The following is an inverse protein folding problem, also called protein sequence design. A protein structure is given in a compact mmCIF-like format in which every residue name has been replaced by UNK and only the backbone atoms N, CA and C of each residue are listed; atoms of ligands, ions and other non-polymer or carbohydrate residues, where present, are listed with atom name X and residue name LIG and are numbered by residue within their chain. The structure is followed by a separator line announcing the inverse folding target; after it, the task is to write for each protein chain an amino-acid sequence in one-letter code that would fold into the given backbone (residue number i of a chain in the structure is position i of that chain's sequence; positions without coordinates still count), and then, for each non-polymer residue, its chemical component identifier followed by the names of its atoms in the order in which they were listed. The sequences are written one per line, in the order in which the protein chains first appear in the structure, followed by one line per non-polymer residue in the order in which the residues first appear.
data_IF_502569564832
#
_entry.id   IF_502569564832
#
_cell.length_a   1.000
_cell.length_b   1.000
_cell.length_c   1.000
_cell.angle_alpha   90.00
_cell.angle_beta   90.00
_cell.angle_gamma   90.00
#
_symmetry.space_group_name_H-M   'P 1'
#
loop_
_entity.id
_entity.type
_entity.pdbx_description
1 polymer ?
#
# COMPACT_ATOMS: atom_id res chain seq x y z
N UNK A 1 -21.96 -13.78 7.77
CA UNK A 1 -22.28 -12.54 6.41
C UNK A 1 -22.51 -14.00 5.55
N UNK A 2 -23.75 -13.94 4.58
CA UNK A 2 -23.92 -14.95 3.72
C UNK A 2 -23.26 -14.30 2.57
N UNK A 3 -22.43 -15.25 2.00
CA UNK A 3 -21.58 -14.89 0.34
C UNK A 3 -22.68 -15.35 -0.38
N UNK A 4 -22.66 -14.52 -1.59
CA UNK A 4 -23.88 -14.77 -2.75
C UNK A 4 -22.27 -15.18 -3.81
N UNK A 5 -22.81 -16.39 -4.41
CA UNK A 5 -21.75 -17.07 -5.47
C UNK A 5 -20.52 -17.44 -4.94
N UNK A 6 -20.02 -18.10 -3.14
CA UNK A 6 -19.00 -18.15 -2.69
C UNK A 6 -18.08 -18.90 -4.37
N UNK A 7 -18.45 -19.57 -4.78
CA UNK A 7 -17.45 -20.29 -5.81
C UNK A 7 -16.84 -19.51 -7.10
N UNK A 8 -17.48 -18.18 -7.15
CA UNK A 8 -17.57 -17.71 -8.18
C UNK A 8 -15.68 -17.35 -8.39
N UNK A 9 -15.22 -17.82 -9.53
CA UNK A 9 -14.06 -17.48 -9.50
C UNK A 9 -12.98 -15.89 -9.35
N UNK A 10 -12.41 -15.63 -8.79
CA UNK A 10 -11.66 -14.63 -8.70
C UNK A 10 -10.72 -14.03 -9.37
N UNK A 11 -9.41 -15.34 -9.18
CA UNK A 11 -8.05 -15.68 -9.87
C UNK A 11 -7.79 -17.06 -10.90
N UNK A 12 -7.96 -17.55 -12.03
CA UNK A 12 -7.67 -18.49 -12.23
C UNK A 12 -6.41 -19.25 -11.94
N UNK A 13 -7.04 -20.70 -11.76
CA UNK A 13 -6.30 -21.25 -11.72
C UNK A 13 -4.44 -21.07 -12.26
N UNK A 14 -3.17 -21.66 -11.70
CA UNK A 14 -1.91 -21.22 -12.06
C UNK A 14 -1.00 -22.24 -12.08
N UNK A 15 -0.38 -22.95 -12.82
CA UNK A 15 1.01 -24.23 -12.54
C UNK A 15 0.02 -24.76 -11.60
N UNK A 16 -0.28 -25.64 -11.55
CA UNK A 16 -1.21 -26.64 -11.02
C UNK A 16 -1.43 -26.27 -9.08
N UNK A 17 -1.26 -25.16 -9.37
CA UNK A 17 -2.17 -24.45 -8.23
C UNK A 17 -4.18 -24.02 -8.18
N UNK A 18 -5.02 -24.20 -7.51
CA UNK A 18 -6.41 -24.38 -7.69
C UNK A 18 -6.62 -22.57 -7.95
N UNK A 19 -8.14 -22.57 -8.60
CA UNK A 19 -8.45 -21.12 -8.56
C UNK A 19 -8.88 -20.79 -7.79
N UNK A 20 -8.80 -19.40 -7.05
CA UNK A 20 -9.09 -18.63 -5.37
C UNK A 20 -10.33 -18.22 -6.39
N UNK A 21 -11.19 -18.59 -5.37
CA UNK A 21 -12.75 -18.18 -5.74
C UNK A 21 -13.45 -16.85 -4.37
N UNK A 22 -14.33 -16.63 -4.36
CA UNK A 22 -14.73 -15.55 -3.29
C UNK A 22 -14.68 -15.61 -1.92
N UNK A 23 -14.95 -17.60 -1.72
CA UNK A 23 -14.91 -18.01 -0.58
C UNK A 23 -13.67 -17.62 0.14
N UNK A 24 -12.27 -17.86 -0.67
CA UNK A 24 -11.31 -18.05 -0.17
C UNK A 24 -10.77 -17.06 -0.15
N UNK A 25 -11.14 -15.99 -0.75
CA UNK A 25 -10.78 -14.68 -0.58
C UNK A 25 -11.42 -13.96 0.83
N UNK A 26 -12.61 -14.50 1.21
CA UNK A 26 -13.62 -14.42 2.08
C UNK A 26 -12.59 -14.88 3.76
N UNK A 27 -12.55 -15.77 3.41
CA UNK A 27 -11.30 -16.34 4.65
C UNK A 27 -10.44 -16.34 4.78
N UNK A 28 -9.16 -15.53 3.77
CA UNK A 28 -8.47 -14.73 3.50
C UNK A 28 -8.55 -13.53 3.82
N UNK A 29 -9.50 -12.39 4.32
CA UNK A 29 -10.02 -11.44 4.62
C UNK A 29 -9.86 -11.26 6.49
N UNK A 30 -11.01 -12.50 6.68
CA UNK A 30 -10.91 -12.88 8.13
C UNK A 30 -9.76 -13.36 8.95
N UNK A 31 -9.03 -13.84 8.22
CA UNK A 31 -7.61 -14.42 8.71
C UNK A 31 -6.45 -13.72 8.90
N UNK A 32 -6.54 -12.66 7.40
CA UNK A 32 -5.99 -11.17 8.02
C UNK A 32 -6.03 -10.34 8.50
N UNK A 33 -7.45 -10.05 8.83
CA UNK A 33 -7.77 -8.74 9.43
C UNK A 33 -7.27 -8.39 10.62
N UNK A 34 -6.57 -8.49 11.11
CA UNK A 34 -5.61 -8.32 12.74
C UNK A 34 -4.45 -7.88 11.97
N UNK A 35 -4.03 -7.99 10.75
CA UNK A 35 -2.58 -7.26 10.10
C UNK A 35 -3.67 -6.16 9.07
N UNK A 36 -4.40 -6.29 8.55
CA UNK A 36 -5.27 -5.41 7.23
C UNK A 36 -5.76 -4.10 8.34
N UNK A 37 -6.34 -4.54 9.00
CA UNK A 37 -7.51 -3.46 10.06
C UNK A 37 -6.52 -2.07 10.79
N UNK A 38 -5.21 -2.32 10.67
CA UNK A 38 -4.34 -1.18 11.61
C UNK A 38 -4.17 -0.44 10.66
N UNK A 39 -4.17 -0.74 8.93
CA UNK A 39 -3.79 -0.16 7.97
C UNK A 39 -5.20 0.47 6.97
N UNK A 40 -5.76 0.22 7.50
CA UNK A 40 -7.37 0.37 6.46
C UNK A 40 -8.30 1.18 6.93
N UNK A 41 -8.52 0.36 8.68
CA UNK A 41 -9.38 0.82 9.66
C UNK A 41 -9.49 2.45 9.40
N UNK A 42 -10.66 2.87 8.68
CA UNK A 42 -11.46 4.51 9.13
C UNK A 42 -10.56 5.76 8.56
N UNK A 43 -10.00 4.76 7.75
CA UNK A 43 -9.24 5.70 6.36
C UNK A 43 -10.15 5.63 5.10
N UNK A 44 -10.06 6.86 4.73
CA UNK A 44 -10.85 6.67 3.05
C UNK A 44 -9.58 6.00 2.39
N UNK A 45 -10.74 4.70 1.71
CA UNK A 45 -10.24 3.40 1.24
C UNK A 45 -10.48 3.80 -0.33
N UNK A 46 -10.08 3.49 -1.57
CA UNK A 46 -10.02 3.24 -2.70
C UNK A 46 -10.11 1.62 -2.90
N UNK A 47 -11.12 0.98 -3.75
CA UNK A 47 -10.96 -0.26 -3.47
C UNK A 47 -10.96 -0.92 -5.38
N UNK A 48 -10.04 -1.33 -6.03
CA UNK A 48 -10.37 -2.02 -7.01
C UNK A 48 -10.96 -3.79 -6.89
N UNK A 49 -11.99 -3.24 -7.63
CA UNK A 49 -13.43 -4.31 -7.62
C UNK A 49 -12.85 -5.02 -9.06
N UNK A 50 -12.52 -6.34 -9.10
CA UNK A 50 -12.85 -7.08 -10.28
C UNK A 50 -14.55 -7.97 -10.10
N UNK A 51 -15.74 -7.76 -9.92
CA UNK A 51 -16.94 -8.65 -9.80
C UNK A 51 -16.48 -10.08 -10.58
N UNK A 52 -16.24 -9.92 -11.74
CA UNK A 52 -16.02 -11.59 -12.73
C UNK A 52 -14.88 -12.18 -12.84
N UNK A 53 -14.04 -11.51 -11.51
CA UNK A 53 -12.82 -11.82 -11.38
C UNK A 53 -11.60 -11.55 -12.35
N UNK A 54 -10.07 -11.56 -12.08
CA UNK A 54 -9.13 -10.60 -12.90
C UNK A 54 -8.94 -10.96 -14.27
N UNK A 55 -10.14 -11.51 -15.10
CA UNK A 55 -10.18 -11.91 -16.56
C UNK A 55 -11.19 -10.83 -16.96
N UNK A 56 -12.36 -10.32 -15.96
CA UNK A 56 -12.88 -9.38 -16.31
C UNK A 56 -12.80 -7.88 -16.01
N UNK A 57 -13.69 -7.20 -16.09
CA UNK A 57 -13.33 -5.67 -16.25
C UNK A 57 -13.10 -5.19 -14.82
N UNK A 58 -12.28 -4.38 -14.46
CA UNK A 58 -12.42 -3.98 -13.18
C UNK A 58 -12.36 -2.08 -12.63
N UNK A 59 -12.67 -2.36 -11.81
CA UNK A 59 -13.93 -1.17 -11.51
C UNK A 59 -12.42 -0.55 -10.15
N UNK A 60 -12.39 0.81 -10.69
CA UNK A 60 -11.36 1.86 -9.11
C UNK A 60 -12.20 2.39 -8.50
N UNK A 61 -13.09 1.90 -7.45
CA UNK A 61 -14.22 2.43 -6.84
C UNK A 61 -13.39 3.46 -5.75
N UNK A 62 -13.86 4.69 -5.77
CA UNK A 62 -13.56 5.77 -4.21
C UNK A 62 -14.03 5.49 -3.92
N UNK A 63 -15.42 6.06 -4.32
CA UNK A 63 -17.10 6.49 -3.42
C UNK A 63 -17.33 4.96 -2.86
N UNK A 64 -18.50 5.51 -2.07
CA UNK A 64 -19.78 4.49 -1.77
C UNK A 64 -20.30 5.10 -2.99
N UNK A 65 -20.97 3.60 -3.33
CA UNK A 65 -21.94 3.56 -4.63
C UNK A 65 -23.85 3.24 -3.59
N UNK A 66 -24.46 3.29 -4.50
CA UNK A 66 -26.22 3.45 -3.87
C UNK A 66 -25.76 1.70 -3.71
N UNK A 67 -26.49 0.88 -2.86
CA UNK A 67 -26.45 -0.32 -2.29
C UNK A 67 -25.13 -0.79 -1.63
N UNK A 68 -24.29 0.15 -1.50
CA UNK A 68 -23.00 -0.07 -0.19
C UNK A 68 -23.31 -0.94 1.30
N UNK A 69 -22.25 -1.80 1.33
CA UNK A 69 -22.92 -2.53 2.52
C UNK A 69 -23.01 -1.87 3.37
N UNK A 70 -23.96 -2.16 4.85
CA UNK A 70 -24.02 -1.15 5.64
C UNK A 70 -22.85 -1.45 6.55
N UNK A 71 -21.87 -2.18 6.98
CA UNK A 71 -21.07 -2.39 7.39
C UNK A 71 -20.23 -1.88 6.83
N UNK A 72 -20.08 -0.91 6.24
CA UNK A 72 -18.93 -0.01 5.35
C UNK A 72 -19.13 1.17 6.11
N UNK A 73 -17.86 1.62 7.28
CA UNK A 73 -17.93 3.07 7.50
C UNK A 73 -17.48 3.46 6.31
N UNK A 74 -19.14 4.97 6.32
CA UNK A 74 -18.55 6.22 5.28
C UNK A 74 -17.75 7.33 6.27
N UNK A 75 -16.75 7.50 5.29
CA UNK A 75 -15.92 8.83 5.50
C UNK A 75 -16.04 10.26 4.91
N UNK A 76 -16.21 10.88 5.59
CA UNK A 76 -16.90 12.18 4.51
C UNK A 76 -15.08 12.88 4.85
N UNK A 77 -15.12 13.26 3.38
CA UNK A 77 -13.78 14.09 3.07
C UNK A 77 -13.91 15.10 1.96
N UNK A 78 -15.19 15.72 2.69
CA UNK A 78 -15.84 17.24 2.38
C UNK A 78 -16.11 17.32 0.89
N UNK A 79 -16.36 15.84 0.41
CA UNK A 79 -16.78 15.93 -1.18
C UNK A 79 -17.81 15.66 -1.56
N UNK A 80 -18.72 15.62 -2.93
CA UNK A 80 -19.97 15.36 -2.84
C UNK A 80 -20.43 13.83 -2.63
N UNK A 81 -19.20 12.94 -2.35
CA UNK A 81 -19.91 11.74 -1.95
C UNK A 81 -18.60 11.09 -1.32
N UNK A 82 -18.92 10.56 0.29
CA UNK A 82 -18.22 9.75 0.97
C UNK A 82 -17.11 8.88 0.40
N UNK A 83 -15.82 8.39 0.66
CA UNK A 83 -15.50 6.83 0.55
C UNK A 83 -15.63 5.87 1.66
N UNK A 84 -15.85 5.21 1.03
CA UNK A 84 -15.75 3.85 2.47
C UNK A 84 -14.74 3.53 2.96
N UNK A 85 -14.67 3.02 4.24
CA UNK A 85 -13.48 2.16 5.23
C UNK A 85 -14.37 0.70 5.51
N UNK A 86 -13.61 -0.12 5.65
CA UNK A 86 -13.46 -1.67 6.97
C UNK A 86 -12.77 -1.20 7.78
N UNK A 87 -14.07 -1.30 8.94
CA UNK A 87 -13.93 -1.24 10.25
C UNK A 87 -13.38 -2.11 10.96
N UNK A 88 -13.75 -3.40 10.44
CA UNK A 88 -13.93 -4.91 11.47
C UNK A 88 -14.11 -5.63 10.08
N UNK A 89 -13.60 -7.28 10.77
CA UNK A 89 -13.47 -8.49 9.93
C UNK A 89 -14.61 -8.22 8.58
N UNK A 90 -15.65 -7.97 8.88
CA UNK A 90 -17.32 -8.36 8.71
C UNK A 90 -17.37 -6.51 7.35
N UNK A 91 -16.79 -5.46 7.55
CA UNK A 91 -16.45 -4.90 6.57
C UNK A 91 -15.27 -5.25 5.51
N UNK A 92 -14.27 -5.97 6.22
CA UNK A 92 -13.70 -6.49 5.01
C UNK A 92 -13.82 -7.99 4.19
N UNK A 93 -14.70 -8.62 4.81
CA UNK A 93 -15.99 -9.80 4.20
C UNK A 93 -16.82 -9.12 3.11
N UNK A 94 -17.65 -7.42 3.67
CA UNK A 94 -18.51 -6.96 2.50
C UNK A 94 -17.32 -6.34 1.41
N UNK A 95 -16.35 -5.59 1.62
CA UNK A 95 -15.75 -6.05 0.30
C UNK A 95 -15.21 -6.75 -0.61
N UNK A 96 -14.84 -8.13 0.09
CA UNK A 96 -14.65 -9.09 -0.72
C UNK A 96 -16.00 -9.84 -1.50
N UNK A 97 -17.03 -9.52 -0.70
CA UNK A 97 -18.49 -10.36 -1.23
C UNK A 97 -18.67 -8.98 -2.87
N UNK A 98 -18.39 -7.74 -2.28
CA UNK A 98 -18.66 -6.98 -3.99
C UNK A 98 -17.70 -7.33 -4.71
N UNK A 99 -16.62 -8.13 -4.70
CA UNK A 99 -15.31 -8.16 -5.87
C UNK A 99 -14.57 -7.28 -5.44
N UNK A 100 -14.28 -6.52 -4.61
CA UNK A 100 -13.26 -5.94 -4.13
C UNK A 100 -11.87 -6.88 -3.82
N UNK A 101 -11.07 -6.65 -4.54
CA UNK A 101 -9.42 -6.98 -4.24
C UNK A 101 -8.52 -6.46 -3.63
N UNK A 102 -8.35 -5.15 -4.51
CA UNK A 102 -7.38 -4.50 -3.42
C UNK A 102 -7.90 -2.81 -2.74
N UNK A 103 -6.88 -3.06 -1.64
CA UNK A 103 -7.55 -1.88 -0.81
C UNK A 103 -6.57 -0.83 -0.64
N UNK A 104 -6.60 0.36 -0.91
CA UNK A 104 -5.75 1.48 -0.95
C UNK A 104 -6.11 2.88 -0.20
N UNK A 105 -6.21 2.69 1.00
CA UNK A 105 -5.79 3.81 1.66
C UNK A 105 -5.74 5.03 1.58
N UNK A 106 -5.80 5.93 1.66
CA UNK A 106 -4.97 7.47 1.99
C UNK A 106 -4.41 6.81 3.02
N UNK A 107 -3.17 7.69 2.74
CA UNK A 107 -1.96 7.83 4.37
C UNK A 107 -1.99 9.13 5.56
N UNK A 108 -3.51 8.95 6.01
CA UNK A 108 -3.54 9.65 7.12
C UNK A 108 -4.34 9.12 8.19
N UNK A 109 -4.54 10.03 9.59
CA UNK A 109 -4.77 9.44 10.52
C UNK A 109 -6.27 8.74 10.68
N UNK A 110 -6.23 7.57 11.13
CA UNK A 110 -7.53 6.90 11.31
C UNK A 110 -9.05 7.89 12.10
N UNK A 111 -9.78 8.16 11.17
CA UNK A 111 -10.91 8.99 11.38
C UNK A 111 -10.59 10.48 11.51
N UNK A 112 -9.37 10.96 11.08
CA UNK A 112 -9.22 12.51 10.75
C UNK A 112 -8.69 12.23 8.88
N UNK A 113 -9.13 12.40 7.90
CA UNK A 113 -8.63 12.45 6.88
C UNK A 113 -8.24 13.72 6.18
N UNK A 114 -7.73 14.28 7.43
CA UNK A 114 -6.93 15.89 6.86
C UNK A 114 -5.65 16.35 7.55
N UNK A 115 -5.59 14.82 8.07
CA UNK A 115 -4.09 15.00 8.95
C UNK A 115 -3.45 13.27 8.23
N UNK A 116 -2.07 13.72 7.67
CA UNK A 116 -1.36 12.91 7.13
C UNK A 116 -0.63 12.13 8.60
N UNK A 117 -0.23 10.67 8.19
CA UNK A 117 0.24 9.88 9.00
C UNK A 117 1.01 9.04 8.76
N UNK A 118 1.55 9.24 7.66
CA UNK A 118 2.51 8.19 6.50
C UNK A 118 3.14 9.04 5.85
N UNK A 119 4.44 8.51 5.73
CA UNK A 119 4.72 8.78 3.94
C UNK A 119 4.97 7.09 3.27
N UNK A 120 5.09 7.61 2.03
CA UNK A 120 5.30 6.65 1.10
C UNK A 120 6.24 6.88 0.18
N UNK A 121 7.27 6.01 -0.24
CA UNK A 121 7.65 6.34 -1.32
C UNK A 121 8.05 5.03 -2.29
N UNK A 122 7.10 4.84 -3.36
CA UNK A 122 6.75 3.85 -4.48
C UNK A 122 7.74 3.92 -5.04
N UNK A 123 8.47 2.56 -5.35
CA UNK A 123 10.19 2.64 -5.90
C UNK A 123 9.35 1.53 -7.01
N UNK A 124 9.51 2.31 -8.06
CA UNK A 124 8.49 1.86 -9.33
C UNK A 124 9.75 1.93 -10.78
N UNK A 125 10.46 0.46 -10.88
CA UNK A 125 11.44 0.46 -11.58
C UNK A 125 10.56 0.37 -13.63
N UNK A 126 11.84 1.16 -14.45
CA UNK A 126 11.36 0.77 -15.76
C UNK A 126 11.41 -0.43 -16.16
N UNK A 127 11.35 -0.92 -17.21
CA UNK A 127 11.70 -1.94 -18.21
C UNK A 127 12.77 -2.42 -18.59
N UNK A 128 13.32 -3.44 -17.92
CA UNK A 128 14.55 -3.88 -18.51
C UNK A 128 15.38 -3.69 -16.88
N UNK A 129 15.04 -3.10 -16.14
CA UNK A 129 15.44 -3.56 -14.62
C UNK A 129 14.61 -4.28 -14.01
N UNK A 130 15.75 -5.50 -12.86
CA UNK A 130 15.58 -6.32 -12.07
C UNK A 130 15.11 -6.21 -10.82
N UNK A 131 15.03 -7.19 -10.27
CA UNK A 131 14.77 -6.93 -8.53
C UNK A 131 15.50 -6.16 -7.75
N UNK A 132 16.68 -7.01 -8.09
CA UNK A 132 17.84 -6.26 -7.19
C UNK A 132 18.47 -4.80 -7.60
N UNK A 133 17.72 -4.39 -8.53
CA UNK A 133 18.08 -2.80 -8.71
C UNK A 133 17.04 -2.01 -7.67
N UNK A 134 15.69 -2.64 -7.31
CA UNK A 134 14.82 -1.98 -6.42
C UNK A 134 14.89 -2.45 -5.34
N UNK A 135 15.65 -3.57 -4.88
CA UNK A 135 16.24 -3.56 -3.48
C UNK A 135 17.46 -2.22 -3.56
N UNK A 136 18.31 -2.61 -4.08
CA UNK A 136 19.17 -1.32 -4.20
C UNK A 136 18.58 -0.11 -4.02
N UNK A 137 17.51 0.44 -4.71
CA UNK A 137 16.84 1.49 -4.39
C UNK A 137 16.19 1.62 -3.17
N UNK A 138 15.23 0.60 -2.68
CA UNK A 138 14.90 0.52 -1.20
C UNK A 138 16.02 1.02 -0.65
N UNK A 139 17.54 0.26 -0.33
CA UNK A 139 18.20 0.73 0.89
C UNK A 139 18.97 2.31 0.54
N UNK A 140 18.35 2.45 -0.72
CA UNK A 140 19.21 4.04 -0.67
C UNK A 140 18.27 4.90 -0.30
N UNK A 141 17.01 4.49 -0.15
CA UNK A 141 15.64 5.26 0.43
C UNK A 141 15.80 5.29 1.88
N UNK A 142 16.24 4.48 2.51
CA UNK A 142 16.21 3.48 3.92
C UNK A 142 17.09 4.45 4.21
N UNK A 143 18.03 4.17 3.87
CA UNK A 143 19.63 5.54 4.93
C UNK A 143 19.55 6.84 4.74
N UNK A 144 18.72 7.66 4.08
CA UNK A 144 18.38 8.83 3.66
C UNK A 144 17.22 9.30 4.49
N UNK A 145 16.43 8.03 4.92
CA UNK A 145 14.89 8.29 5.79
C UNK A 145 15.63 8.22 7.03
N UNK A 146 16.78 7.34 7.83
CA UNK A 146 17.80 7.10 8.73
C UNK A 146 18.45 8.18 9.06
N UNK A 147 19.05 8.78 7.94
CA UNK A 147 20.23 9.79 8.36
C UNK A 147 18.86 11.20 8.64
N UNK A 148 17.57 11.51 8.33
CA UNK A 148 17.08 11.88 9.07
C UNK A 148 16.34 11.91 10.08
N UNK A 149 16.46 11.10 10.87
CA UNK A 149 16.33 10.68 12.38
C UNK A 149 14.54 9.90 12.37
N UNK A 150 14.13 9.43 10.77
CA UNK A 150 12.73 8.84 10.82
C UNK A 150 13.17 7.26 10.71
N UNK A 151 12.05 6.17 11.03
CA UNK A 151 12.19 4.68 10.97
C UNK A 151 11.46 4.62 9.73
N UNK A 152 12.19 4.04 8.58
CA UNK A 152 11.58 3.28 7.84
C UNK A 152 11.00 2.02 7.85
N UNK A 153 10.06 1.92 6.84
CA UNK A 153 8.94 0.30 7.10
C UNK A 153 9.04 0.13 5.51
N UNK A 154 9.42 -1.21 5.10
CA UNK A 154 9.26 -1.54 3.50
C UNK A 154 8.06 -2.74 3.16
N UNK A 155 7.86 -3.25 2.35
CA UNK A 155 7.20 -4.05 1.93
C UNK A 155 6.76 -4.15 0.44
N UNK A 156 6.94 -5.19 0.07
CA UNK A 156 6.60 -5.68 -1.51
C UNK A 156 5.26 -4.90 -2.29
N UNK A 157 4.80 -4.50 -2.95
CA UNK A 157 3.62 -4.06 -3.48
C UNK A 157 2.75 -5.27 -4.22
N UNK A 158 3.40 -6.49 -4.11
CA UNK A 158 2.45 -7.45 -4.78
C UNK A 158 2.58 -7.43 -6.17
N UNK A 159 3.58 -6.67 -6.63
CA UNK A 159 3.90 -6.47 -8.36
C UNK A 159 5.63 -6.63 -8.36
N UNK A 160 6.15 -5.87 -8.92
CA UNK A 160 7.50 -5.47 -9.52
C UNK A 160 8.39 -4.36 -8.51
N UNK A 161 7.27 -3.62 -7.40
CA UNK A 161 7.90 -2.69 -7.16
C UNK A 161 8.41 -3.19 -5.33
N UNK A 162 8.81 -2.34 -4.74
CA UNK A 162 9.12 -2.32 -3.03
C UNK A 162 8.27 -0.99 -2.67
N UNK A 163 7.58 -0.63 -1.92
CA UNK A 163 7.10 0.42 -1.00
C UNK A 163 8.02 0.72 0.20
N UNK A 164 8.79 1.47 0.54
CA UNK A 164 9.06 2.39 1.65
C UNK A 164 8.49 2.76 2.21
N UNK A 165 8.11 2.69 3.38
CA UNK A 165 6.75 3.68 4.47
C UNK A 165 8.00 3.84 5.67
N UNK A 166 6.88 5.24 5.63
CA UNK A 166 8.03 6.08 6.54
C UNK A 166 6.61 6.63 8.26
N UNK A 167 5.73 5.85 9.26
CA UNK A 167 5.00 6.58 10.09
C UNK A 167 5.32 7.93 10.49
N UNK A 168 4.61 8.90 10.90
CA UNK A 168 4.20 10.19 11.37
C UNK A 168 3.62 10.15 12.45
N UNK A 169 4.08 11.19 13.60
CA UNK A 169 3.41 11.43 14.74
C UNK A 169 2.33 12.46 14.38
N UNK A 170 1.32 12.16 15.01
CA UNK A 170 0.31 13.32 14.51
C UNK A 170 -0.70 13.62 15.38
N UNK A 171 -0.24 13.97 16.97
CA UNK A 171 -0.54 14.69 17.52
C UNK A 171 -0.13 16.33 17.33
N UNK A 172 -0.90 17.44 18.42
CA UNK A 172 -1.20 18.51 18.01
C UNK A 172 0.57 19.23 17.80
N UNK A 173 1.46 18.99 18.62
CA UNK A 173 2.80 19.69 18.30
C UNK A 173 3.37 19.20 17.22
N UNK A 174 3.45 17.37 16.81
CA UNK A 174 3.89 16.92 15.45
C UNK A 174 3.38 17.45 14.06
N UNK A 175 1.81 17.95 14.06
CA UNK A 175 0.98 17.40 13.02
C UNK A 175 1.50 18.28 12.63
N UNK A 176 1.57 17.61 11.19
CA UNK A 176 1.90 18.30 9.38
C UNK A 176 0.81 18.50 8.63
N UNK A 177 0.80 19.72 7.45
CA UNK A 177 -0.22 19.54 6.59
C UNK A 177 0.07 18.33 5.00
N UNK A 178 -0.55 18.13 4.35
CA UNK A 178 -0.49 17.18 3.24
C UNK A 178 0.40 17.90 2.03
N UNK A 179 0.18 19.78 2.26
CA UNK A 179 1.35 20.36 1.10
C UNK A 179 2.50 19.61 2.07
N UNK A 180 2.90 19.90 3.33
CA UNK A 180 4.45 19.44 3.56
C UNK A 180 4.85 17.92 3.85
N UNK A 181 3.57 17.48 3.91
CA UNK A 181 3.82 15.85 4.39
C UNK A 181 4.49 15.36 2.56
N UNK A 182 3.72 15.85 1.59
CA UNK A 182 4.02 16.07 -0.28
C UNK A 182 5.51 16.61 -0.33
N UNK A 183 5.87 17.80 0.06
CA UNK A 183 7.21 18.72 -0.23
C UNK A 183 8.20 18.03 0.50
N UNK A 184 7.72 17.14 1.35
CA UNK A 184 9.28 16.26 2.05
C UNK A 184 9.27 15.17 1.19
N UNK A 185 8.85 14.37 0.93
CA UNK A 185 8.20 13.00 0.06
C UNK A 185 9.32 13.14 -1.44
N UNK A 186 8.45 15.27 -2.17
CA UNK A 186 9.44 15.14 -3.18
C UNK A 186 10.90 15.47 -2.75
N UNK A 187 11.48 16.37 -1.54
CA UNK A 187 12.79 16.69 -1.14
C UNK A 187 13.32 15.75 -1.35
N UNK A 188 13.26 14.52 -0.69
CA UNK A 188 13.80 13.62 -0.35
C UNK A 188 14.00 12.67 -1.90
N UNK A 189 13.36 12.31 -2.19
CA UNK A 189 13.27 11.52 -3.61
C UNK A 189 14.68 12.70 -4.27
N UNK A 190 14.16 14.23 -4.77
CA UNK A 190 15.02 14.92 -5.51
C UNK A 190 16.77 14.88 -5.20
N UNK A 191 16.71 14.47 -3.78
CA UNK A 191 17.81 14.77 -3.26
C UNK A 191 18.92 13.47 -3.90
N UNK A 192 17.91 12.36 -3.56
CA UNK A 192 18.28 10.93 -4.12
C UNK A 192 18.80 10.97 -5.94
N UNK A 193 17.57 11.52 -6.37
CA UNK A 193 17.65 11.48 -7.75
C UNK A 193 19.37 12.52 -7.95
N UNK A 194 19.40 13.48 -6.98
CA UNK A 194 21.00 14.28 -7.70
C UNK A 194 22.31 13.61 -7.65
N UNK A 195 22.22 12.70 -6.25
CA UNK A 195 23.11 11.76 -5.88
C UNK A 195 23.37 10.42 -6.50
N UNK A 196 22.73 10.26 -7.37
CA UNK A 196 22.69 9.39 -8.34
C UNK A 196 21.62 9.12 -9.68
N UNK A 197 22.13 10.39 -10.59
CA UNK A 197 20.47 10.96 -11.69
C UNK A 197 21.06 9.84 -13.18
N UNK A 198 21.78 8.79 -12.94
CA UNK A 198 22.03 7.76 -14.05
C UNK A 198 21.01 6.39 -13.02
N UNK A 199 20.63 6.31 -11.63
CA UNK A 199 19.56 5.20 -11.74
C UNK A 199 18.13 5.94 -11.22
N UNK A 200 18.02 7.12 -11.08
CA UNK A 200 16.74 7.28 -10.52
C UNK A 200 16.37 8.64 -10.94
N UNK A 201 15.20 8.68 -11.20
CA UNK A 201 14.63 9.59 -11.48
C UNK A 201 12.85 9.82 -11.29
N UNK A 202 12.84 11.56 -11.13
CA UNK A 202 11.37 11.75 -10.17
C UNK A 202 9.94 12.03 -11.54
N UNK A 203 10.76 11.75 -12.28
CA UNK A 203 9.86 12.19 -13.57
C UNK A 203 8.89 11.07 -13.92
N UNK A 204 7.53 11.44 -13.85
CA UNK A 204 6.41 10.83 -14.17
C UNK A 204 6.33 10.57 -15.60
N UNK A 205 6.46 10.88 -16.35
CA UNK A 205 6.38 10.06 -18.40
C UNK A 205 7.25 9.19 -18.04
N UNK A 206 6.47 7.83 -18.46
CA UNK A 206 7.44 6.73 -18.50
C UNK A 206 8.29 6.68 -19.61
N UNK A 207 8.05 7.35 -20.76
CA UNK A 207 9.09 7.49 -22.21
C UNK A 207 10.52 8.23 -21.69
N UNK A 208 10.59 8.75 -20.29
CA UNK A 208 11.71 9.43 -20.39
C UNK A 208 12.50 8.86 -18.76
N UNK A 209 11.67 7.37 -18.35
CA UNK A 209 12.67 6.98 -17.44
C UNK A 209 13.75 5.90 -17.96
N UNK A 210 13.88 6.30 -19.05
CA UNK A 210 15.42 5.70 -19.34
C UNK A 210 16.21 4.33 -18.44
N UNK A 211 15.41 3.47 -18.40
CA UNK A 211 16.16 2.46 -17.83
C UNK A 211 16.62 3.00 -15.79
N UNK A 212 15.68 3.86 -15.38
CA UNK A 212 15.52 3.90 -14.00
C UNK A 212 14.46 4.20 -12.83
N UNK A 213 14.41 3.72 -11.47
CA UNK A 213 13.90 3.42 -10.32
C UNK A 213 13.15 4.98 -10.46
N UNK A 214 11.63 5.09 -10.65
CA UNK A 214 10.97 5.89 -10.47
C UNK A 214 10.74 6.32 -8.96
N UNK A 215 10.89 7.15 -8.82
CA UNK A 215 10.81 7.63 -7.08
C UNK A 215 9.43 7.94 -6.97
N UNK A 216 8.32 7.61 -6.72
CA UNK A 216 6.56 7.97 -7.28
C UNK A 216 6.54 8.83 -5.59
N UNK A 217 6.49 9.84 -5.35
CA UNK A 217 6.55 11.11 -3.90
C UNK A 217 4.96 11.43 -4.16
N UNK A 218 4.17 11.43 -5.52
CA UNK A 218 3.00 11.23 -5.41
C UNK A 218 1.70 11.00 -4.41
N UNK A 219 2.03 9.50 -4.24
CA UNK A 219 1.50 9.34 -2.67
C UNK A 219 1.48 9.69 -1.72
N UNK A 220 1.73 10.79 -1.24
CA UNK A 220 1.74 11.52 -0.21
C UNK A 220 0.68 13.14 -0.32
N UNK A 221 0.09 13.44 -1.16
CA UNK A 221 -1.16 14.04 -1.43
C UNK A 221 -2.36 13.88 -0.61
N UNK A 222 -2.94 14.54 -0.60
CA UNK A 222 -4.09 14.53 -0.24
C UNK A 222 -4.93 13.73 -1.13
N UNK A 223 -6.04 12.70 -0.81
CA UNK A 223 -6.64 12.17 -2.16
C UNK A 223 -5.85 10.96 -2.50
N UNK A 224 -4.67 11.17 -2.81
CA UNK A 224 -3.75 10.50 -3.25
C UNK A 224 -3.87 8.62 -2.09
N UNK A 225 -3.15 7.74 -3.16
CA UNK A 225 -3.69 6.66 -1.92
C UNK A 225 -2.33 5.16 -2.03
N UNK A 226 -2.36 4.37 -1.73
CA UNK A 226 -0.88 3.28 -2.09
C UNK A 226 -1.61 1.90 -1.60
N UNK A 227 -1.44 0.93 -2.08
CA UNK A 227 -1.83 -0.07 -2.01
C UNK A 227 -1.74 -0.14 -0.32
N UNK A 228 -2.40 -0.80 0.50
CA UNK A 228 -2.59 -1.08 1.76
C UNK A 228 -1.24 -2.28 1.92
N UNK A 229 -1.08 -2.40 3.12
CA UNK A 229 -0.23 -3.84 3.28
C UNK A 229 -1.22 -4.83 3.72
N UNK A 230 -0.61 -6.42 3.50
CA UNK A 230 -1.45 -7.34 3.53
C UNK A 230 -2.59 -7.40 2.13
N UNK A 231 -2.64 -6.17 1.36
CA UNK A 231 -3.57 -5.79 0.06
C UNK A 231 -3.31 -7.58 -0.70
N UNK A 232 -4.29 -8.19 -0.92
CA UNK A 232 -4.24 -8.91 -2.24
C UNK A 232 -4.01 -8.14 -4.06
N UNK A 233 -3.21 -8.31 -4.30
CA UNK A 233 -3.59 -7.79 -5.94
C UNK A 233 -4.53 -8.16 -7.09
N UNK A 234 -5.22 -7.07 -7.65
CA UNK A 234 -5.99 -7.99 -8.90
C UNK A 234 -5.25 -8.24 -10.52
N UNK A 235 -4.42 -9.24 -10.08
CA UNK A 235 -2.87 -9.37 -11.31
C UNK A 235 -2.91 -11.12 -11.11
N UNK A 236 -2.36 -11.32 -12.17
CA UNK A 236 -1.89 -13.04 -12.58
C UNK A 236 -1.36 -13.24 -11.09
N UNK A 237 -1.28 -14.14 -10.71
CA UNK A 237 -0.10 -14.23 -9.26
C UNK A 237 -1.11 -14.35 -8.10
N UNK A 238 -1.95 -13.43 -8.27
CA UNK A 238 -2.74 -13.42 -6.67
C UNK A 238 -1.95 -12.89 -5.90
N UNK A 239 -0.33 -12.26 -5.82
CA UNK A 239 0.33 -11.38 -4.91
C UNK A 239 -0.89 -10.61 -3.87
N UNK A 240 0.62 -10.33 -2.87
CA UNK A 240 0.10 -9.50 -1.52
C UNK A 240 1.30 -8.67 -1.46
N UNK A 241 0.81 -7.58 -1.44
CA UNK A 241 1.33 -6.72 -0.75
C UNK A 241 1.80 -6.76 0.52
N UNK A 242 2.89 -7.40 0.76
CA UNK A 242 3.64 -8.26 1.73
C UNK A 242 4.18 -7.14 2.61
N UNK A 243 4.43 -7.08 4.00
CA UNK A 243 5.49 -6.29 4.60
C UNK A 243 6.24 -6.88 5.10
N UNK A 244 7.93 -6.85 5.08
CA UNK A 244 9.05 -6.88 5.27
C UNK A 244 9.89 -7.03 6.36
N UNK A 245 10.62 -7.44 7.02
CA UNK A 245 11.85 -6.87 7.44
C UNK A 245 12.85 -6.81 6.82
N UNK A 246 13.65 -5.60 6.96
CA UNK A 246 14.78 -4.78 6.10
C UNK A 246 16.23 -6.14 6.28
N UNK A 247 16.01 -6.85 7.05
CA UNK A 247 16.63 -8.45 6.83
C UNK A 247 16.68 -9.60 5.56
N UNK A 248 15.12 -9.65 5.07
CA UNK A 248 14.32 -9.89 3.90
C UNK A 248 14.94 -9.59 3.00
N UNK A 249 15.24 -7.83 2.67
CA UNK A 249 15.57 -7.15 1.47
C UNK A 249 16.98 -7.50 1.16
N UNK A 250 16.88 -8.31 0.81
CA UNK A 250 18.46 -8.83 0.07
C UNK A 250 18.36 -9.80 -1.42
N UNK A 251 19.40 -9.75 -1.98
CA UNK A 251 19.65 -10.86 -3.47
C UNK A 251 18.73 -11.74 -2.91
N UNK A 252 17.83 -12.58 -4.35
CA UNK A 252 17.24 -13.58 -4.04
C UNK A 252 15.59 -13.37 -3.41
N UNK A 253 15.21 -11.91 -3.17
CA UNK A 253 14.35 -11.64 -2.65
C UNK A 253 13.15 -11.85 -3.93
N UNK A 254 12.43 -13.50 -3.87
CA UNK A 254 11.08 -13.04 -4.79
C UNK A 254 9.66 -12.26 -4.42
N UNK A 255 9.26 -11.17 -4.97
CA UNK A 255 8.17 -10.47 -4.72
C UNK A 255 6.78 -11.68 -5.35
N UNK A 256 6.87 -12.69 -5.59
CA UNK A 256 6.06 -13.45 -5.90
C UNK A 256 5.68 -14.76 -5.08
N UNK A 257 6.65 -15.16 -4.05
CA UNK A 257 6.40 -15.78 -3.27
C UNK A 257 5.55 -15.43 -1.86
N UNK A 258 5.07 -13.95 -2.13
CA UNK A 258 3.80 -13.15 -1.23
C UNK A 258 2.48 -13.21 -2.08
N UNK A 259 1.82 -14.68 -1.75
CA UNK A 259 0.80 -14.49 -2.65
C UNK A 259 -0.83 -15.69 -2.03
N UNK A 260 -2.02 -15.10 -2.17
CA UNK A 260 -3.20 -15.80 -1.37
C UNK A 260 -2.85 -17.41 -1.45
N UNK A 261 -2.19 -18.23 -1.93
CA UNK A 261 -2.05 -19.20 -1.93
C UNK A 261 -1.55 -19.89 -1.17
N UNK A 262 0.09 -19.27 -0.44
CA UNK A 262 0.63 -19.73 1.00
C UNK A 262 0.13 -18.57 1.97
N UNK A 263 -1.04 -17.95 1.88
CA UNK A 263 -1.20 -16.73 3.16
C UNK A 263 -1.19 -17.38 4.49
N UNK A 264 -1.60 -18.52 4.51
CA UNK A 264 -1.76 -19.00 6.26
C UNK A 264 -0.68 -19.35 6.54
N UNK A 265 0.88 -19.73 5.84
CA UNK A 265 2.32 -20.05 6.05
C UNK A 265 2.47 -18.84 6.05
N UNK A 266 2.45 -17.76 5.56
CA UNK A 266 2.86 -16.04 5.61
C UNK A 266 2.04 -15.86 7.26
N UNK A 267 0.88 -16.16 7.34
CA UNK A 267 0.75 -15.13 8.76
C UNK A 267 0.80 -16.01 10.20
N UNK A 268 1.30 -17.16 9.83
CA UNK A 268 2.17 -17.96 10.65
C UNK A 268 3.47 -17.16 11.41
N UNK A 269 4.24 -16.65 10.49
CA UNK A 269 5.33 -15.47 11.05
C UNK A 269 5.08 -14.58 11.74
N UNK A 270 5.75 -13.97 12.54
CA UNK A 270 5.72 -12.43 12.91
C UNK A 270 5.73 -11.67 12.33
N UNK A 271 4.96 -10.43 12.66
CA UNK A 271 4.81 -9.40 11.92
C UNK A 271 5.62 -8.47 12.12
N UNK A 272 6.40 -8.62 10.65
CA UNK A 272 7.75 -7.46 10.23
C UNK A 272 7.05 -6.08 10.73
N UNK A 273 6.12 -5.78 10.66
CA UNK A 273 5.50 -4.17 11.07
C UNK A 273 4.64 -4.11 12.21
N UNK A 274 5.08 -4.95 13.27
CA UNK A 274 4.29 -4.86 14.45
C UNK A 274 4.85 -4.09 15.33
N UNK A 275 5.99 -2.99 15.29
CA UNK A 275 5.92 -2.07 15.78
C UNK A 275 6.13 -0.52 14.54
N UNK A 276 5.22 -0.95 14.04
CA UNK A 276 4.72 0.27 12.81
C UNK A 276 4.18 1.58 13.10
N UNK A 277 3.20 1.55 14.70
CA UNK A 277 2.68 2.52 15.29
C UNK A 277 3.64 3.00 16.03
N UNK A 278 4.55 2.39 16.78
CA UNK A 278 5.33 2.59 17.96
C UNK A 278 6.38 3.40 17.57
N UNK A 279 6.93 2.95 16.22
CA UNK A 279 7.75 4.14 15.54
C UNK A 279 7.50 5.18 15.09
N UNK A 280 6.35 6.01 15.21
CA UNK A 280 5.68 7.07 14.97
C UNK A 280 6.93 8.31 15.30
N UNK A 281 7.25 9.32 14.80
CA UNK A 281 8.16 10.65 15.22
C UNK A 281 7.81 11.53 14.32
N UNK A 282 8.18 12.80 14.87
CA UNK A 282 7.58 14.07 14.28
C UNK A 282 8.47 14.38 13.34
N UNK A 283 7.69 14.90 12.21
CA UNK A 283 8.31 15.12 10.72
C UNK A 283 9.32 16.43 10.58
N UNK A 284 8.60 17.17 11.86
CA UNK A 284 9.34 18.47 11.57
C UNK A 284 10.86 18.76 12.06
N UNK A 285 11.51 18.40 12.59
CA UNK A 285 12.98 18.07 12.41
C UNK A 285 13.52 17.59 11.08
N UNK A 286 13.01 16.76 10.57
CA UNK A 286 13.25 16.08 9.32
C UNK A 286 12.58 17.40 8.29
N UNK A 287 11.95 18.31 8.59
CA UNK A 287 11.51 18.82 7.38
C UNK A 287 12.42 20.25 7.29
N UNK A 288 12.79 20.71 8.82
CA UNK A 288 13.60 22.26 9.09
C UNK A 288 14.89 21.66 8.38
N UNK A 289 15.75 20.10 8.45
CA UNK A 289 17.01 19.46 8.05
C UNK A 289 17.02 19.52 5.89
N UNK A 290 15.75 19.62 5.89
CA UNK A 290 15.43 19.85 4.28
C UNK A 290 15.38 20.88 3.67
N UNK A 291 15.25 22.12 4.58
CA UNK A 291 15.01 23.51 4.53
C UNK A 291 13.30 23.77 4.19
N UNK A 292 12.56 22.87 4.50
CA UNK A 292 11.15 23.16 4.05
C UNK A 292 10.40 23.60 5.58
#
# INVERSE_FOLDING_TARGET
MTLSSPDKVLWPGREGRPPITKADLARYYEAAAERILPHVGERPTSIIRAPDGIGGETFFQRHAMAGSNPRLKLIDVKARTPYVSAVDVGGLVAIGQSGGLELHPWGCKPGDPEVPDQITFDLDPDEGLDFNDVIAAAKVVRRKIEDLGLTPFVKTTGGKGLHVVVPIRTDARSRVSWEQNKAFAKAVSEAIRVEAPDRFTTTLAKKARGGKIFLDYLRNGRMATAVAPWSPRARPGAGVAFPLSWGQVKAGLDPSAFNLWNYEALLKKPDPWKDFRTAEASLKPALKRMGL
#
